data_IF_238469030313
#
_entry.id   IF_238469030313
#
_cell.length_a   1.000
_cell.length_b   1.000
_cell.length_c   1.000
_cell.angle_alpha   90.00
_cell.angle_beta   90.00
_cell.angle_gamma   90.00
#
_symmetry.space_group_name_H-M   'P 1'
#
loop_
_entity.id
_entity.type
_entity.pdbx_description
1 polymer ?
#
# COMPACT_ATOMS: atom_id res chain seq x y z
N UNK A 1 -2.72 -2.47 -17.34
CA UNK A 1 -2.05 -2.24 -16.57
C UNK A 1 -2.11 -3.27 -15.31
N UNK A 2 -1.36 -3.61 -14.56
CA UNK A 2 -1.74 -4.58 -13.47
C UNK A 2 -2.24 -2.90 -12.15
N UNK A 3 -3.62 -3.68 -11.64
CA UNK A 3 -4.27 -2.70 -10.12
C UNK A 3 -3.73 -3.61 -9.25
N UNK A 4 -3.15 -3.20 -8.16
CA UNK A 4 -3.39 -3.45 -7.22
C UNK A 4 -3.87 -2.69 -5.79
N UNK A 5 -4.89 -3.35 -4.85
CA UNK A 5 -5.47 -2.83 -3.91
C UNK A 5 -4.57 -2.69 -2.93
N UNK A 6 -5.03 -1.84 -1.70
CA UNK A 6 -4.33 -1.42 -0.61
C UNK A 6 -4.05 -2.84 0.13
N UNK A 7 -5.12 -3.43 0.10
CA UNK A 7 -4.69 -5.10 0.56
C UNK A 7 -3.96 -6.14 0.39
N UNK A 8 -3.13 -5.63 -1.02
CA UNK A 8 -2.57 -6.80 -1.58
C UNK A 8 -1.30 -6.15 -1.04
N UNK A 9 -1.17 -5.20 -0.73
CA UNK A 9 0.16 -4.32 -0.09
C UNK A 9 1.04 -5.19 0.38
N UNK A 10 2.49 -5.81 0.29
CA UNK A 10 3.48 -6.82 0.41
C UNK A 10 4.74 -6.25 0.66
N UNK A 11 5.50 -6.40 1.78
CA UNK A 11 7.16 -6.29 1.44
C UNK A 11 7.58 -6.94 0.20
N UNK A 12 7.98 -6.05 -1.12
CA UNK A 12 8.91 -6.21 -1.90
C UNK A 12 8.00 -6.54 -3.33
N UNK A 13 6.93 -6.03 -2.89
CA UNK A 13 5.82 -5.59 -4.18
C UNK A 13 6.10 -4.76 -4.86
N UNK A 14 6.28 -4.41 -6.18
CA UNK A 14 6.59 -3.12 -6.97
C UNK A 14 5.32 -2.92 -7.31
N UNK A 15 5.50 -1.00 -7.20
CA UNK A 15 4.59 -0.61 -7.55
C UNK A 15 4.62 1.02 -8.96
N UNK A 16 4.07 1.58 -9.51
CA UNK A 16 4.39 2.91 -9.55
C UNK A 16 3.47 3.84 -9.13
N UNK A 17 4.30 4.80 -8.18
CA UNK A 17 4.08 5.96 -8.32
C UNK A 17 4.45 7.19 -8.68
N UNK A 18 3.79 8.00 -8.91
CA UNK A 18 3.72 9.44 -9.40
C UNK A 18 4.90 9.00 -10.81
N UNK A 19 4.66 8.25 -11.67
CA UNK A 19 5.45 7.83 -12.47
C UNK A 19 6.64 6.62 -12.83
N UNK A 20 6.84 6.37 -11.22
CA UNK A 20 8.47 6.05 -10.97
C UNK A 20 8.31 4.33 -10.70
N UNK A 21 9.14 3.62 -10.82
CA UNK A 21 8.71 2.16 -10.11
C UNK A 21 9.45 2.13 -8.54
N UNK A 22 8.37 1.73 -7.13
CA UNK A 22 8.58 1.92 -6.33
C UNK A 22 8.88 0.36 -5.29
N UNK A 23 9.24 -0.24 -4.28
CA UNK A 23 8.98 -0.89 -3.97
C UNK A 23 9.10 -0.70 -2.45
N UNK A 24 7.63 -1.56 -1.84
CA UNK A 24 6.83 -1.67 -0.80
C UNK A 24 8.27 -2.32 0.19
N UNK A 25 8.78 -1.51 1.41
CA UNK A 25 9.46 -2.39 2.20
C UNK A 25 8.93 -2.56 3.41
N UNK A 26 7.94 -1.73 3.68
CA UNK A 26 6.93 -2.43 5.21
C UNK A 26 5.58 -1.64 4.64
N UNK A 27 4.22 -2.63 5.31
CA UNK A 27 2.96 -1.73 5.09
C UNK A 27 2.03 -2.40 6.27
N UNK A 28 1.63 -1.61 7.08
CA UNK A 28 0.68 -1.33 8.14
C UNK A 28 -0.44 -1.21 7.94
N UNK A 29 -1.48 -1.78 8.19
CA UNK A 29 -2.89 -1.77 7.81
C UNK A 29 -3.15 -1.06 9.40
N UNK A 30 -3.91 0.39 9.73
CA UNK A 30 -4.10 1.31 10.60
C UNK A 30 -5.75 0.92 10.96
N UNK A 31 -5.77 0.70 11.76
CA UNK A 31 -7.19 0.95 12.53
C UNK A 31 -7.83 1.74 13.39
N UNK A 32 -7.97 2.65 13.15
CA UNK A 32 -8.45 4.00 14.00
C UNK A 32 -9.68 3.55 14.97
N UNK A 33 -9.53 3.90 16.46
CA UNK A 33 -11.12 3.74 16.51
C UNK A 33 -12.15 4.16 16.64
N UNK A 34 -11.99 5.68 15.80
CA UNK A 34 -12.66 6.72 15.22
C UNK A 34 -12.02 6.75 13.85
N UNK A 35 -12.52 6.78 12.74
CA UNK A 35 -11.72 7.21 11.29
C UNK A 35 -12.08 5.85 9.94
N UNK A 36 -11.41 6.55 9.31
CA UNK A 36 -11.58 5.51 8.20
C UNK A 36 -9.93 4.70 8.12
N UNK A 37 -10.22 3.17 8.02
CA UNK A 37 -8.61 2.42 7.83
C UNK A 37 -7.89 3.13 7.09
N UNK A 38 -6.60 2.91 7.04
CA UNK A 38 -5.77 3.21 6.18
C UNK A 38 -4.67 2.21 6.54
N UNK A 39 -3.67 2.28 5.22
CA UNK A 39 -2.05 1.96 5.11
C UNK A 39 -0.91 2.75 5.32
N UNK A 40 0.00 2.49 5.91
CA UNK A 40 1.13 2.85 5.85
C UNK A 40 2.46 2.21 5.76
#
# INVERSE_FOLDING_TARGET
MANFSTNQFKAGLKIMLDGEPCNILENELVKPGKGQAFSR
#
